data_IF_006327044580
#
_entry.id   IF_006327044580
#
_cell.length_a   1.000
_cell.length_b   1.000
_cell.length_c   1.000
_cell.angle_alpha   90.00
_cell.angle_beta   90.00
_cell.angle_gamma   90.00
#
_symmetry.space_group_name_H-M   'P 1'
#
loop_
_entity.id
_entity.type
_entity.pdbx_description
1 polymer ?
#
# COMPACT_ATOMS: atom_id res chain seq x y z
N UNK A 1 1.41 -6.42 -1.07
CA UNK A 1 1.72 -5.28 0.36
C UNK A 1 0.31 -5.63 0.69
N UNK A 2 0.07 -5.20 2.04
CA UNK A 2 -0.57 -5.73 3.50
C UNK A 2 -1.65 -4.64 3.93
N UNK A 3 -3.05 -4.75 4.03
CA UNK A 3 -3.31 -4.16 5.15
C UNK A 3 -2.91 -4.14 6.44
N UNK A 4 -2.99 -3.05 6.95
CA UNK A 4 -2.11 -3.27 8.19
C UNK A 4 -3.52 -2.90 9.50
N UNK A 5 -3.79 -4.06 10.33
CA UNK A 5 -5.19 -3.49 11.29
C UNK A 5 -4.42 -3.54 12.71
N UNK A 6 -5.06 -2.54 13.50
CA UNK A 6 -4.40 -2.03 14.70
C UNK A 6 -5.71 -1.83 15.81
N UNK A 7 -5.83 -2.82 17.16
CA UNK A 7 -7.25 -2.75 18.32
C UNK A 7 -5.89 -1.89 19.41
N UNK A 8 -7.01 -0.76 20.28
CA UNK A 8 -7.03 -0.19 21.23
C UNK A 8 -7.73 -1.41 22.33
N UNK A 9 -7.10 -2.03 23.15
CA UNK A 9 -8.19 -2.19 24.23
C UNK A 9 -8.35 -1.09 25.32
N UNK A 10 -9.41 -0.79 25.59
CA UNK A 10 -9.94 -0.30 26.87
C UNK A 10 -9.96 -0.78 28.31
N UNK A 11 -9.65 -0.48 29.32
CA UNK A 11 -9.64 -0.76 30.62
C UNK A 11 -10.30 -1.31 31.38
N UNK A 12 -10.63 -2.40 31.98
CA UNK A 12 -11.48 -2.21 33.03
C UNK A 12 -11.52 -1.52 34.30
N UNK A 13 -12.57 -1.15 35.29
CA UNK A 13 -11.82 -0.81 36.58
C UNK A 13 -11.63 -1.68 37.41
N UNK A 14 -10.69 -1.23 37.90
CA UNK A 14 -9.72 -1.30 39.77
C UNK A 14 -9.57 -3.25 40.02
N UNK A 15 -8.31 -3.43 39.50
CA UNK A 15 -7.55 -3.94 40.84
C UNK A 15 -6.13 -3.35 40.97
N UNK A 16 -5.65 -2.64 41.41
CA UNK A 16 -4.22 -2.14 41.90
C UNK A 16 -3.31 -3.41 42.16
N UNK A 17 -2.51 -3.60 40.81
CA UNK A 17 -1.32 -4.38 40.63
C UNK A 17 -0.90 -4.60 38.92
N UNK A 18 -0.25 -4.24 38.20
CA UNK A 18 0.67 -4.44 37.47
C UNK A 18 -0.33 -3.56 36.02
N UNK A 19 1.13 -2.28 35.57
CA UNK A 19 1.05 -2.05 34.60
C UNK A 19 1.51 -3.05 33.58
N UNK A 20 0.64 -3.90 32.66
CA UNK A 20 0.79 -4.53 31.33
C UNK A 20 0.58 -3.93 30.31
N UNK A 21 1.50 -3.36 29.54
CA UNK A 21 1.71 -2.29 28.54
C UNK A 21 0.63 -2.83 27.39
N UNK A 22 -0.58 -1.74 27.21
CA UNK A 22 -1.33 -2.20 26.14
C UNK A 22 -0.83 -2.29 25.03
N UNK A 23 0.03 -3.34 24.28
CA UNK A 23 0.27 -3.66 23.36
C UNK A 23 -0.50 -3.84 22.26
N UNK A 24 -1.05 -2.19 21.55
CA UNK A 24 -2.03 -2.75 19.98
C UNK A 24 -1.58 -4.21 18.84
N UNK A 25 -2.30 -5.19 19.07
CA UNK A 25 -2.42 -6.35 18.25
C UNK A 25 -1.81 -5.38 16.80
N UNK A 26 -0.85 -5.39 16.37
CA UNK A 26 -0.87 -5.35 14.46
C UNK A 26 -1.32 -6.64 13.64
N UNK A 27 -1.69 -6.64 12.95
CA UNK A 27 -2.06 -7.50 12.20
C UNK A 27 -1.94 -7.11 10.62
N UNK A 28 -0.67 -7.94 10.13
CA UNK A 28 -0.79 -7.59 8.51
C UNK A 28 -1.44 -8.77 7.61
N UNK A 29 -2.22 -8.30 6.99
CA UNK A 29 -2.55 -9.04 5.39
C UNK A 29 -1.93 -9.35 4.06
N UNK A 30 -0.99 -9.35 4.20
CA UNK A 30 -0.52 -9.30 3.01
C UNK A 30 0.24 -10.35 2.31
N UNK A 31 -0.53 -10.43 0.99
CA UNK A 31 -0.77 -11.78 -0.16
C UNK A 31 0.46 -11.45 -1.45
N UNK A 32 1.00 -12.68 -1.87
CA UNK A 32 1.77 -12.29 -2.97
C UNK A 32 1.23 -13.01 -4.33
N UNK A 33 1.28 -12.80 -5.60
CA UNK A 33 0.55 -12.80 -6.65
C UNK A 33 0.17 -13.88 -6.93
N UNK A 34 -1.05 -13.73 -7.33
CA UNK A 34 -1.93 -15.25 -8.32
C UNK A 34 -2.90 -15.19 -7.78
N UNK A 35 -3.22 -14.75 -6.55
CA UNK A 35 -4.78 -14.46 -5.74
C UNK A 35 -5.36 -13.45 -5.81
N UNK A 36 -6.53 -12.81 -6.81
CA UNK A 36 -7.00 -11.89 -6.90
C UNK A 36 -7.69 -11.58 -5.25
N UNK A 37 -6.92 -11.52 -4.49
CA UNK A 37 -7.25 -10.76 -3.29
C UNK A 37 -7.74 -9.43 -3.25
N UNK A 38 -9.06 -9.28 -3.40
CA UNK A 38 -9.57 -7.80 -3.74
C UNK A 38 -9.40 -7.22 -2.10
N UNK A 39 -9.67 -6.00 -1.76
CA UNK A 39 -9.61 -5.40 -0.67
C UNK A 39 -10.95 -5.63 0.01
N UNK A 40 -11.99 -5.31 -0.24
CA UNK A 40 -13.00 -6.39 0.50
C UNK A 40 -12.81 -7.36 1.30
N UNK A 41 -12.46 -8.73 0.46
CA UNK A 41 -11.66 -10.15 1.44
C UNK A 41 -10.83 -9.46 3.05
N UNK A 42 -9.82 -8.63 2.32
CA UNK A 42 -9.41 -8.07 3.75
C UNK A 42 -9.52 -7.13 5.21
N UNK A 43 -10.90 -6.35 4.31
CA UNK A 43 -11.89 -5.52 4.90
C UNK A 43 -12.60 -6.20 5.99
N UNK A 44 -12.82 -7.71 5.03
CA UNK A 44 -13.61 -8.36 5.92
C UNK A 44 -13.26 -8.78 7.95
N UNK A 45 -11.77 -9.26 7.29
CA UNK A 45 -10.79 -9.30 8.75
C UNK A 45 -10.35 -8.72 8.85
N UNK A 46 -10.62 -7.30 8.72
CA UNK A 46 -10.30 -6.09 9.77
C UNK A 46 -11.57 -6.02 10.74
N UNK A 47 -13.29 -5.60 9.84
CA UNK A 47 -14.31 -5.87 10.74
C UNK A 47 -14.39 -7.32 11.81
N UNK A 48 -14.06 -8.60 11.66
CA UNK A 48 -14.18 -9.35 12.16
C UNK A 48 -12.97 -9.08 13.39
N UNK A 49 -12.39 -8.46 13.18
CA UNK A 49 -10.91 -8.28 14.84
C UNK A 49 -11.75 -6.73 15.38
N UNK A 50 -12.69 -5.74 15.02
CA UNK A 50 -12.89 -4.76 15.16
C UNK A 50 -12.30 -3.46 15.23
N UNK A 51 -11.27 -4.03 14.60
CA UNK A 51 -10.07 -3.16 14.31
C UNK A 51 -10.79 -1.76 14.68
N UNK A 52 -9.57 -0.63 15.72
CA UNK A 52 -9.97 0.98 15.90
C UNK A 52 -8.84 1.55 14.96
N UNK A 53 -8.13 0.73 14.04
CA UNK A 53 -7.06 1.65 13.00
C UNK A 53 -6.97 0.83 11.89
N UNK A 54 -7.11 0.86 10.36
CA UNK A 54 -6.96 0.38 9.57
C UNK A 54 -6.00 0.82 8.46
N UNK A 55 -4.70 0.55 8.28
CA UNK A 55 -3.91 0.95 7.26
C UNK A 55 -4.54 0.48 6.06
N UNK A 56 -4.80 1.35 4.72
CA UNK A 56 -4.95 0.46 3.39
C UNK A 56 -3.98 0.90 2.44
N UNK A 57 -3.05 -0.14 1.61
CA UNK A 57 -2.33 -0.14 0.79
C UNK A 57 -2.78 -1.37 -0.10
N UNK A 58 -3.43 -0.50 -1.02
CA UNK A 58 -3.86 -1.00 -2.03
C UNK A 58 -3.46 -0.45 -3.56
N UNK A 59 -3.29 -1.18 -5.23
CA UNK A 59 -2.88 -0.81 -6.08
C UNK A 59 -1.53 -0.72 -6.63
N UNK A 60 -0.77 -1.31 -5.94
CA UNK A 60 0.91 -1.03 -6.44
C UNK A 60 1.05 -3.04 -7.41
N UNK A 61 0.24 -3.74 -7.02
CA UNK A 61 -0.34 -4.72 -7.81
C UNK A 61 -1.45 -4.43 -8.93
N UNK A 62 -1.86 -3.32 -8.97
CA UNK A 62 -3.36 -3.28 -10.06
C UNK A 62 -2.18 -2.71 -10.80
N UNK A 63 -1.60 -1.91 -10.76
CA UNK A 63 -0.36 -1.10 -12.04
C UNK A 63 0.57 -2.11 -11.92
N UNK A 64 1.02 -2.95 -11.35
CA UNK A 64 2.44 -3.75 -11.83
C UNK A 64 1.40 -5.34 -12.08
N UNK A 65 1.52 -5.35 -13.72
CA UNK A 65 0.99 -6.53 -14.65
C UNK A 65 1.78 -7.03 -15.38
N UNK A 66 1.88 -8.18 -15.99
CA UNK A 66 2.58 -9.19 -17.05
C UNK A 66 2.49 -8.03 -18.00
N UNK A 67 1.11 -7.58 -18.71
CA UNK A 67 0.23 -6.73 -19.57
C UNK A 67 -0.08 -5.77 -19.48
N UNK A 68 0.03 -4.38 -20.43
CA UNK A 68 -0.92 -3.40 -20.00
C UNK A 68 -2.46 -3.54 -19.71
N UNK A 69 -2.89 -4.34 -20.90
CA UNK A 69 -4.35 -4.84 -21.04
C UNK A 69 -4.56 -5.47 -19.57
N UNK A 70 -3.96 -5.77 -18.51
CA UNK A 70 -4.33 -6.53 -17.47
C UNK A 70 -3.95 -5.12 -16.06
N UNK A 71 -4.33 -3.90 -16.57
CA UNK A 71 -4.13 -3.57 -15.06
C UNK A 71 -5.71 -2.75 -15.99
N UNK A 72 -6.38 -3.03 -14.40
CA UNK A 72 -7.73 -2.48 -14.33
C UNK A 72 -8.13 -0.90 -14.99
N UNK A 73 -8.88 -1.15 -15.50
CA UNK A 73 -9.45 0.48 -15.68
C UNK A 73 -9.61 1.24 -14.26
N UNK A 74 -9.94 2.49 -15.08
CA UNK A 74 -9.93 3.63 -13.31
C UNK A 74 -11.33 3.05 -12.93
N UNK A 75 -12.46 2.53 -13.67
CA UNK A 75 -14.03 2.62 -13.09
C UNK A 75 -13.39 1.22 -12.35
N UNK A 76 -13.30 0.32 -12.30
CA UNK A 76 -12.94 -1.14 -11.96
C UNK A 76 -12.06 -0.91 -10.87
N UNK A 77 -10.87 -0.03 -11.02
CA UNK A 77 -9.81 0.50 -9.56
C UNK A 77 -10.97 0.72 -8.50
N UNK A 78 -11.61 1.62 -8.88
CA UNK A 78 -12.86 2.55 -8.06
C UNK A 78 -13.76 1.51 -7.56
N UNK A 79 -14.26 0.38 -8.25
CA UNK A 79 -15.13 -0.08 -7.90
C UNK A 79 -14.78 -0.75 -6.20
N UNK A 80 -13.58 -1.68 -7.06
CA UNK A 80 -12.82 -2.61 -5.83
C UNK A 80 -12.47 -1.73 -4.82
N UNK A 81 -12.36 -0.70 -4.69
CA UNK A 81 -11.41 0.24 -3.63
C UNK A 81 -13.05 0.46 -2.81
N UNK A 82 -14.35 0.66 -3.24
CA UNK A 82 -15.18 1.78 -2.59
C UNK A 82 -16.13 0.25 -2.14
N UNK A 83 -16.17 -0.76 -2.89
CA UNK A 83 -16.55 -2.19 -1.98
C UNK A 83 -15.75 -2.30 -0.85
N UNK A 84 -14.57 -1.98 -0.90
CA UNK A 84 -13.61 -2.64 0.37
C UNK A 84 -13.69 -1.31 1.19
N UNK A 85 -13.58 -0.09 1.16
CA UNK A 85 -14.18 1.09 2.19
C UNK A 85 -15.60 0.83 2.46
N UNK A 86 -16.89 0.38 1.56
CA UNK A 86 -18.06 0.31 2.23
C UNK A 86 -18.00 -0.97 3.29
N UNK A 87 -17.63 -2.09 3.20
CA UNK A 87 -16.93 -2.65 4.03
C UNK A 87 -16.87 -2.27 5.48
N UNK A 88 -15.73 -1.54 5.63
CA UNK A 88 -14.98 -0.67 6.74
C UNK A 88 -15.83 0.18 7.29
N UNK A 89 -16.45 0.69 6.58
CA UNK A 89 -17.45 1.55 6.98
C UNK A 89 -18.96 0.91 7.61
N UNK A 90 -19.23 -0.40 7.50
CA UNK A 90 -19.98 -1.01 7.77
C UNK A 90 -20.01 -2.15 8.97
N UNK A 91 -18.78 -2.50 9.34
CA UNK A 91 -18.39 -3.11 9.70
C UNK A 91 -17.50 -2.83 11.16
N UNK A 92 -16.61 -1.58 11.07
CA UNK A 92 -15.78 -0.76 11.85
C UNK A 92 -16.20 -0.78 13.23
N UNK A 93 -16.07 -0.65 14.39
CA UNK A 93 -16.09 -0.26 15.38
C UNK A 93 -16.47 1.37 15.30
N UNK A 94 -17.39 2.21 15.99
CA UNK A 94 -17.25 3.64 16.07
C UNK A 94 -16.64 4.31 16.54
N UNK A 95 -15.86 5.38 15.66
CA UNK A 95 -14.68 6.07 15.96
C UNK A 95 -13.47 5.23 15.60
N UNK A 96 -13.49 4.56 14.35
CA UNK A 96 -12.29 3.83 14.13
C UNK A 96 -12.01 4.55 12.94
N UNK A 97 -10.48 4.76 12.80
CA UNK A 97 -9.76 5.12 11.84
C UNK A 97 -8.89 4.19 10.25
N UNK A 98 -9.52 5.19 9.06
CA UNK A 98 -9.24 4.03 7.86
C UNK A 98 -8.00 5.15 7.14
N UNK A 99 -6.76 4.40 6.88
CA UNK A 99 -5.86 5.60 6.62
C UNK A 99 -5.59 4.65 5.13
N UNK A 100 -5.87 5.87 4.22
CA UNK A 100 -5.50 5.01 3.26
C UNK A 100 -4.04 5.60 2.46
N UNK A 101 -2.76 4.90 2.20
CA UNK A 101 -2.00 5.23 1.53
C UNK A 101 -1.72 4.86 0.22
N UNK A 102 -1.26 6.07 -0.85
CA UNK A 102 -1.20 5.70 -2.12
C UNK A 102 0.06 5.04 -2.27
N UNK A 103 -0.23 4.66 -3.68
CA UNK A 103 0.75 3.81 -4.92
C UNK A 103 2.17 4.54 -4.56
N UNK A 104 3.74 4.21 -4.25
CA UNK A 104 4.85 4.75 -4.39
C UNK A 104 5.00 4.77 -6.50
N UNK A 105 5.71 5.70 -6.32
CA UNK A 105 6.49 6.24 -7.62
C UNK A 105 7.23 4.91 -8.21
N UNK A 106 6.44 4.09 -8.84
CA UNK A 106 7.39 2.66 -9.02
C UNK A 106 7.98 2.65 -10.32
N UNK A 107 7.99 4.05 -10.75
CA UNK A 107 8.79 4.08 -12.25
C UNK A 107 10.17 4.89 -11.22
N UNK A 108 9.74 5.53 -10.42
CA UNK A 108 11.22 6.07 -9.56
C UNK A 108 12.03 4.51 -8.82
N UNK A 109 11.11 4.21 -8.38
CA UNK A 109 11.99 2.36 -8.05
C UNK A 109 12.52 2.12 -9.26
N UNK A 110 12.20 1.95 -10.36
CA UNK A 110 12.89 0.98 -11.35
C UNK A 110 14.16 1.99 -11.90
N UNK A 111 13.60 3.34 -11.67
CA UNK A 111 15.36 4.29 -12.55
C UNK A 111 16.31 4.03 -10.80
N UNK A 112 16.35 4.04 -10.21
CA UNK A 112 17.22 4.48 -8.78
C UNK A 112 17.81 2.81 -8.82
N UNK A 113 17.16 1.42 -9.50
CA UNK A 113 17.67 0.39 -9.26
C UNK A 113 18.49 -0.03 -10.91
N UNK A 114 18.41 0.61 -11.74
CA UNK A 114 18.56 0.29 -12.34
C UNK A 114 20.21 0.06 -12.93
N UNK A 115 21.24 0.45 -12.27
CA UNK A 115 22.70 0.19 -12.23
C UNK A 115 22.94 -0.70 -10.80
N UNK A 116 21.67 -0.91 -10.23
CA UNK A 116 21.99 -2.24 -9.07
C UNK A 116 22.08 -3.60 -9.49
N UNK A 117 22.85 -4.23 -8.88
CA UNK A 117 23.30 -5.55 -8.79
C UNK A 117 22.39 -6.68 -7.69
N UNK A 118 21.56 -7.51 -8.19
CA UNK A 118 20.91 -8.57 -7.03
C UNK A 118 22.20 -9.17 -6.65
N UNK A 119 21.78 -9.62 -5.64
CA UNK A 119 22.67 -10.71 -4.78
C UNK A 119 24.59 -9.76 -5.05
N UNK A 120 24.73 -8.48 -5.18
CA UNK A 120 26.30 -8.11 -5.70
C UNK A 120 26.34 -8.79 -7.03
N UNK A 121 25.80 -10.04 -7.40
CA UNK A 121 26.18 -10.65 -9.20
C UNK A 121 25.59 -10.38 -10.56
N UNK A 122 24.14 -10.49 -10.05
CA UNK A 122 23.27 -10.18 -11.42
C UNK A 122 22.74 -8.71 -11.66
N UNK A 123 23.05 -8.29 -12.66
CA UNK A 123 22.51 -7.16 -12.82
C UNK A 123 21.26 -6.67 -12.85
N UNK A 124 20.41 -5.78 -12.51
CA UNK A 124 18.98 -5.80 -12.09
C UNK A 124 18.28 -5.83 -13.36
N UNK A 125 18.87 -5.03 -14.73
CA UNK A 125 18.25 -5.02 -16.03
C UNK A 125 18.32 -6.46 -16.92
N UNK A 126 19.18 -7.71 -16.10
CA UNK A 126 19.08 -9.31 -16.45
C UNK A 126 18.04 -9.77 -15.65
N UNK A 127 18.29 -9.32 -14.34
CA UNK A 127 16.89 -10.04 -13.83
C UNK A 127 15.70 -9.63 -14.00
N UNK A 128 15.22 -8.74 -14.30
CA UNK A 128 14.28 -8.13 -14.84
C UNK A 128 13.84 -8.52 -16.21
N UNK A 129 14.36 -8.52 -17.21
CA UNK A 129 14.32 -9.37 -18.42
C UNK A 129 13.67 -10.75 -18.39
N UNK A 130 13.86 -11.83 -17.23
CA UNK A 130 12.79 -12.61 -16.68
C UNK A 130 11.22 -12.19 -16.82
N UNK A 131 10.80 -11.18 -17.04
CA UNK A 131 9.69 -10.90 -17.10
C UNK A 131 8.52 -10.71 -18.56
N UNK A 132 10.12 -10.99 -19.50
CA UNK A 132 9.45 -11.49 -20.91
C UNK A 132 8.95 -13.07 -21.31
N UNK A 133 9.63 -13.70 -20.14
CA UNK A 133 8.84 -15.10 -19.80
C UNK A 133 8.11 -15.35 -18.35
N UNK A 134 7.55 -14.06 -18.10
CA UNK A 134 6.37 -14.00 -17.08
C UNK A 134 6.79 -14.70 -15.43
N UNK A 135 8.13 -14.47 -15.35
CA UNK A 135 8.97 -15.46 -14.30
C UNK A 135 9.24 -13.75 -12.90
N UNK A 136 8.84 -12.94 -13.89
CA UNK A 136 9.52 -11.61 -12.87
C UNK A 136 8.40 -10.81 -12.67
N UNK A 137 7.62 -10.23 -11.90
CA UNK A 137 6.70 -9.69 -11.62
C UNK A 137 6.70 -8.43 -12.24
N UNK A 138 5.51 -7.35 -12.55
CA UNK A 138 5.42 -6.05 -12.77
C UNK A 138 6.13 -5.86 -14.59
N UNK A 139 5.98 -6.60 -15.32
CA UNK A 139 5.96 -6.68 -16.71
C UNK A 139 5.87 -5.45 -17.38
N UNK A 140 4.59 -4.66 -16.71
CA UNK A 140 4.24 -3.23 -17.26
C UNK A 140 5.46 -2.28 -16.86
N UNK A 141 6.10 -2.55 -16.06
CA UNK A 141 7.27 -1.32 -15.45
C UNK A 141 8.59 -2.23 -16.26
N UNK A 142 8.90 -3.44 -15.66
CA UNK A 142 10.02 -4.13 -15.88
C UNK A 142 10.78 -4.29 -16.80
N UNK A 143 9.62 -4.93 -17.63
CA UNK A 143 10.19 -5.37 -19.02
C UNK A 143 10.84 -4.72 -20.10
N UNK A 144 12.11 -4.87 -20.17
CA UNK A 144 13.11 -4.59 -21.26
C UNK A 144 12.27 -3.81 -22.73
N UNK A 145 11.76 -4.33 -23.14
CA UNK A 145 11.04 -4.18 -24.59
C UNK A 145 9.85 -3.33 -24.64
N UNK A 146 9.44 -2.82 -23.04
CA UNK A 146 8.41 -1.83 -23.38
C UNK A 146 8.79 -0.16 -23.87
N UNK A 147 10.20 -0.18 -23.51
CA UNK A 147 10.96 1.55 -23.69
C UNK A 147 10.72 2.17 -22.87
N UNK A 148 10.36 3.61 -23.22
CA UNK A 148 10.27 4.68 -21.90
C UNK A 148 8.79 5.14 -21.85
N UNK A 149 8.33 4.92 -23.53
CA UNK A 149 7.02 5.35 -23.20
C UNK A 149 5.79 4.14 -22.63
N UNK A 150 6.11 3.04 -22.51
CA UNK A 150 5.18 1.69 -21.71
C UNK A 150 5.99 2.19 -20.18
N UNK A 151 6.83 2.29 -19.84
CA UNK A 151 7.15 2.86 -18.16
C UNK A 151 6.38 3.82 -17.74
N UNK A 152 6.28 5.57 -18.68
CA UNK A 152 5.69 6.51 -18.82
C UNK A 152 3.94 6.03 -18.46
N UNK A 153 3.07 5.29 -19.64
CA UNK A 153 1.97 4.88 -19.41
C UNK A 153 1.67 4.46 -18.18
N UNK A 154 2.35 3.26 -17.56
CA UNK A 154 2.37 2.30 -16.54
C UNK A 154 2.93 3.72 -15.04
N UNK A 155 3.33 4.51 -15.15
CA UNK A 155 3.26 5.59 -14.39
C UNK A 155 1.99 6.72 -14.34
N UNK A 156 1.24 6.67 -15.53
CA UNK A 156 0.44 7.75 -15.86
C UNK A 156 -1.06 6.53 -14.98
N UNK A 157 -0.98 5.16 -15.22
CA UNK A 157 -1.97 4.60 -14.29
C UNK A 157 -1.93 5.01 -12.90
N UNK A 158 -0.60 4.75 -12.18
CA UNK A 158 0.07 4.82 -10.98
C UNK A 158 -0.55 5.98 -10.49
N UNK A 159 -0.90 7.10 -10.83
CA UNK A 159 -1.27 8.30 -10.74
C UNK A 159 -2.62 8.64 -10.49
N UNK A 160 -3.18 8.36 -11.70
CA UNK A 160 -5.06 7.40 -11.99
C UNK A 160 -5.45 7.23 -10.85
N UNK A 161 -4.96 6.20 -10.14
CA UNK A 161 -4.90 5.56 -9.47
C UNK A 161 -4.84 5.74 -7.98
N UNK A 162 -3.69 6.58 -7.66
CA UNK A 162 -3.46 7.63 -6.29
C UNK A 162 -4.82 8.56 -5.95
N UNK A 163 -5.09 9.35 -7.68
CA UNK A 163 -6.11 10.15 -7.49
C UNK A 163 -7.43 9.92 -7.47
N UNK A 164 -7.88 8.69 -7.65
CA UNK A 164 -9.32 7.68 -7.20
C UNK A 164 -8.78 7.43 -5.30
N UNK A 165 -7.93 6.52 -4.98
CA UNK A 165 -7.72 6.43 -3.91
C UNK A 165 -7.84 7.86 -3.18
N UNK A 166 -7.25 8.77 -3.59
CA UNK A 166 -7.58 10.52 -2.68
C UNK A 166 -8.83 10.98 -2.98
N UNK A 167 -9.53 10.44 -3.93
CA UNK A 167 -11.21 11.09 -4.08
C UNK A 167 -11.76 10.60 -3.28
N UNK A 168 -11.56 8.93 -3.69
CA UNK A 168 -12.92 8.29 -2.95
C UNK A 168 -12.59 8.63 -1.16
N UNK A 169 -11.55 8.31 -0.88
CA UNK A 169 -11.40 8.22 0.63
C UNK A 169 -11.68 10.06 1.41
N UNK A 170 -11.10 10.88 0.59
CA UNK A 170 -12.13 12.31 1.25
C UNK A 170 -13.67 12.34 1.14
N UNK A 171 -14.03 11.38 0.08
CA UNK A 171 -15.90 11.33 -0.29
C UNK A 171 -16.09 10.52 0.82
N UNK A 172 -15.22 9.38 1.56
CA UNK A 172 -15.97 8.67 2.69
C UNK A 172 -15.80 9.22 3.80
N UNK A 173 -14.58 9.95 4.33
CA UNK A 173 -14.16 11.61 5.48
C UNK A 173 -16.01 12.51 5.51
N UNK A 174 -16.42 12.95 4.23
CA UNK A 174 -17.53 13.90 3.81
C UNK A 174 -18.87 13.39 4.47
N UNK A 175 -18.88 12.16 4.07
CA UNK A 175 -20.36 11.35 4.28
C UNK A 175 -20.36 10.59 5.21
N UNK A 176 -19.46 10.12 6.60
CA UNK A 176 -19.59 9.54 7.51
C UNK A 176 -18.91 10.31 8.75
N UNK A 177 -19.79 10.23 9.56
CA UNK A 177 -19.42 10.43 11.06
C UNK A 177 -18.99 10.03 11.57
N UNK A 178 -18.82 8.44 11.70
CA UNK A 178 -18.70 7.76 13.00
C UNK A 178 -17.43 7.19 12.58
N UNK A 179 -17.02 7.73 11.72
CA UNK A 179 -15.20 7.16 11.43
C UNK A 179 -14.41 8.12 10.79
N UNK A 180 -12.74 7.92 10.99
CA UNK A 180 -11.95 8.53 10.51
C UNK A 180 -11.29 8.35 8.97
N UNK A 181 -11.57 8.92 8.25
CA UNK A 181 -10.85 8.58 6.93
C UNK A 181 -10.23 9.74 6.52
N UNK A 182 -8.84 9.15 6.52
CA UNK A 182 -7.62 9.77 5.93
C UNK A 182 -6.36 9.29 4.42
N UNK A 183 -6.39 10.23 3.56
CA UNK A 183 -5.34 9.67 2.77
C UNK A 183 -3.84 10.60 2.90
N UNK A 184 -2.94 10.25 2.01
CA UNK A 184 -1.58 10.76 1.96
C UNK A 184 -1.12 10.11 0.76
N UNK A 185 -0.09 10.70 -0.01
CA UNK A 185 0.62 10.57 -1.07
C UNK A 185 1.98 10.95 -0.86
N UNK A 186 2.05 11.12 -0.05
CA UNK A 186 3.71 11.68 0.33
C UNK A 186 5.09 10.69 0.16
N UNK A 187 4.63 9.23 0.29
CA UNK A 187 5.41 8.29 -0.28
C UNK A 187 5.28 8.38 -1.92
N UNK A 188 4.05 8.64 -3.28
CA UNK A 188 4.65 8.99 -3.76
C UNK A 188 5.78 9.81 -4.94
N UNK A 189 5.71 11.24 -3.64
CA UNK A 189 6.50 12.09 -4.05
C UNK A 189 7.64 12.36 -3.57
N UNK A 190 8.21 11.17 -2.82
CA UNK A 190 9.63 10.81 -2.18
C UNK A 190 10.15 10.54 -2.88
N UNK A 191 11.23 11.23 -2.79
CA UNK A 191 11.95 10.82 -4.04
C UNK A 191 13.58 9.73 -3.25
N UNK A 192 13.05 7.96 -3.27
CA UNK A 192 13.84 7.01 -3.15
C UNK A 192 14.83 7.04 -3.78
N UNK A 193 15.75 6.36 -3.36
CA UNK A 193 17.10 6.08 -3.65
C UNK A 193 17.55 5.14 -4.09
N UNK A 194 18.26 4.32 -4.60
CA UNK A 194 18.99 3.26 -4.55
C UNK A 194 19.31 1.87 -3.42
N UNK A 195 19.39 2.71 -2.10
CA UNK A 195 19.54 1.89 -0.98
C UNK A 195 18.23 1.40 -0.55
N UNK A 196 16.98 2.17 -0.99
CA UNK A 196 15.49 1.99 -0.46
C UNK A 196 14.64 0.73 -1.62
N UNK A 197 15.84 0.28 -2.32
CA UNK A 197 15.49 -1.00 -3.16
C UNK A 197 16.36 -1.91 -3.00
N UNK A 198 14.96 -3.28 -2.83
CA UNK A 198 16.26 -4.11 -2.27
C UNK A 198 17.23 -4.81 -3.42
N UNK A 199 18.37 -5.30 -2.68
CA UNK A 199 19.54 -6.16 -3.04
C UNK A 199 19.06 -7.56 -3.51
N UNK A 200 18.32 -8.09 -3.12
CA UNK A 200 17.83 -9.57 -3.72
C UNK A 200 17.28 -9.37 -5.17
N UNK A 201 15.71 -8.64 -5.19
CA UNK A 201 14.93 -8.71 -5.99
C UNK A 201 15.07 -7.33 -7.08
N UNK A 202 15.42 -6.50 -6.98
CA UNK A 202 15.48 -5.45 -7.68
C UNK A 202 13.92 -4.52 -7.79
N UNK A 203 13.07 -4.68 -6.60
CA UNK A 203 12.04 -4.05 -7.25
C UNK A 203 11.23 -3.61 -5.86
N UNK A 204 11.45 -4.99 -4.79
CA UNK A 204 10.94 -4.05 -3.71
C UNK A 204 11.57 -3.57 -2.72
N UNK A 205 10.84 -2.08 -1.87
CA UNK A 205 11.70 -1.94 -1.05
C UNK A 205 12.26 -2.35 0.16
N UNK A 206 13.63 -2.28 0.43
CA UNK A 206 14.33 -3.22 1.29
C UNK A 206 14.29 -2.32 2.30
N UNK A 207 14.48 -3.25 3.25
CA UNK A 207 14.41 -2.54 4.41
C UNK A 207 14.83 -1.16 4.64
N UNK A 208 15.70 -0.77 4.78
CA UNK A 208 16.04 1.13 4.89
C UNK A 208 14.68 1.86 3.64
N UNK A 209 14.17 1.21 2.71
CA UNK A 209 13.07 1.34 2.06
C UNK A 209 11.82 1.87 2.55
N UNK A 210 11.51 0.65 3.21
CA UNK A 210 10.27 0.19 4.55
C UNK A 210 10.51 0.84 5.27
N UNK A 211 11.54 1.32 6.50
CA UNK A 211 11.64 1.99 7.51
C UNK A 211 11.17 3.71 7.14
N UNK A 212 11.87 3.84 5.85
CA UNK A 212 11.42 5.58 5.25
C UNK A 212 10.47 5.14 4.84
N UNK A 213 8.92 4.74 4.27
CA UNK A 213 8.12 4.58 3.88
C UNK A 213 7.35 4.75 5.68
N UNK A 214 7.83 4.06 6.10
CA UNK A 214 7.18 3.81 7.90
C UNK A 214 7.32 5.07 8.41
N UNK A 215 8.33 5.75 8.17
CA UNK A 215 8.45 7.06 8.69
C UNK A 215 7.42 8.07 8.29
N UNK A 216 7.77 7.63 6.60
CA UNK A 216 6.88 9.42 6.20
C UNK A 216 5.45 9.25 6.43
N UNK A 217 4.90 7.81 6.34
CA UNK A 217 3.23 7.43 6.74
C UNK A 217 3.33 7.60 7.84
N UNK A 218 4.35 7.51 9.14
CA UNK A 218 3.78 7.93 10.26
C UNK A 218 3.47 9.78 10.38
N UNK A 219 4.44 10.19 9.94
CA UNK A 219 4.40 11.99 9.82
C UNK A 219 3.28 12.11 8.84
N UNK A 220 2.77 12.06 8.07
CA UNK A 220 1.54 12.57 7.08
C UNK A 220 0.47 11.57 7.54
N UNK A 221 0.33 10.86 8.81
CA UNK A 221 -1.11 10.08 9.00
C UNK A 221 -1.66 10.51 10.30
N UNK A 222 -2.98 9.89 10.58
CA UNK A 222 -3.86 10.19 11.74
C UNK A 222 -3.11 10.58 12.66
N UNK A 223 -1.47 9.97 13.08
CA UNK A 223 -1.16 9.85 14.66
C UNK A 223 -0.02 11.39 14.18
N UNK A 224 0.20 11.77 13.56
CA UNK A 224 1.53 13.04 13.35
C UNK A 224 1.49 13.89 14.49
N UNK A 225 0.09 14.22 15.00
CA UNK A 225 0.17 15.16 16.11
C UNK A 225 -0.50 14.38 17.56
N UNK A 226 -0.03 14.44 18.68
CA UNK A 226 -0.97 13.82 19.59
C UNK A 226 -2.48 14.45 19.92
N UNK A 227 -3.65 13.31 20.36
CA UNK A 227 -4.77 13.85 20.39
C UNK A 227 -4.83 15.01 21.13
N UNK A 228 -5.31 15.58 20.63
CA UNK A 228 -5.93 16.85 22.02
C UNK A 228 -6.80 16.53 22.68
#
# INVERSE_FOLDING_TARGET
>A
MALGAHQRQQPQPADHEGLRELRPRQLHGGQKRGRHVRLPAQAKQAVSRKASYVTVLMGHNDVCQDRFIDIPSDEVFEDRFREGMETLRQGLPAGATVYVVGIVDIYRLWQVAGDKRALGIVDCEVLWAATLLRWYPCGTMLNPLIGEAGRQFTRERNVAFNAILRRVTEEYQAQDSNHHYVFTDEIFKYPFVESHVSDIDCFHPSAPGQRKLSEITWRHGPFAEPPK
#
